data_IF_832695045474
#
_entry.id   IF_832695045474
#
_cell.length_a   1.000
_cell.length_b   1.000
_cell.length_c   1.000
_cell.angle_alpha   90.00
_cell.angle_beta   90.00
_cell.angle_gamma   90.00
#
_symmetry.space_group_name_H-M   'P 1'
#
loop_
_entity.id
_entity.type
_entity.pdbx_description
1 polymer ?
#
# COMPACT_ATOMS: atom_id res chain seq x y z
N UNK A 1 1.97 -11.34 17.39
CA UNK A 1 1.82 -9.90 16.53
C UNK A 1 1.10 -9.63 16.01
N UNK A 2 0.10 -8.57 15.69
CA UNK A 2 -1.04 -8.02 14.94
C UNK A 2 -0.55 -6.92 13.62
N UNK A 3 -0.87 -7.49 12.42
CA UNK A 3 -0.39 -6.84 11.40
C UNK A 3 -1.97 -6.69 10.63
N UNK A 4 -1.82 -5.13 10.93
CA UNK A 4 -3.42 -4.41 10.27
C UNK A 4 -2.42 -4.32 8.81
N UNK A 5 -3.88 -4.40 7.72
CA UNK A 5 -3.63 -3.99 6.78
C UNK A 5 -4.42 -3.02 6.40
N UNK A 6 -4.03 -1.80 5.86
CA UNK A 6 -5.58 -0.48 5.44
C UNK A 6 -5.70 -0.71 4.03
N UNK A 7 -7.06 -0.68 3.82
CA UNK A 7 -7.00 -0.91 2.60
C UNK A 7 -8.46 0.45 2.07
N UNK A 8 -8.07 1.48 1.60
CA UNK A 8 -8.63 2.38 1.10
C UNK A 8 -9.68 2.12 0.18
N UNK A 9 -10.88 2.55 0.19
CA UNK A 9 -11.74 1.84 -1.14
C UNK A 9 -12.64 3.54 -1.30
N UNK A 10 -12.88 3.45 -2.35
CA UNK A 10 -14.08 4.36 -3.25
C UNK A 10 -14.62 3.78 -4.69
N UNK A 11 -16.08 3.26 -4.67
CA UNK A 11 -17.17 3.20 -5.82
C UNK A 11 -15.87 1.92 -6.28
N UNK A 12 -15.76 1.00 -5.65
CA UNK A 12 -15.25 -0.13 -6.39
C UNK A 12 -15.30 -1.58 -5.29
N UNK A 13 -16.81 -2.29 -5.99
CA UNK A 13 -17.43 -3.11 -5.06
C UNK A 13 -16.88 -4.56 -5.67
N UNK A 14 -16.63 -4.79 -6.48
CA UNK A 14 -15.62 -6.02 -7.20
C UNK A 14 -14.28 -6.36 -7.24
N UNK A 15 -13.48 -5.23 -7.72
CA UNK A 15 -11.97 -5.51 -7.17
C UNK A 15 -11.64 -5.61 -5.93
N UNK A 16 -12.43 -4.82 -4.93
CA UNK A 16 -12.18 -4.89 -3.79
C UNK A 16 -12.77 -6.32 -2.93
N UNK A 17 -13.76 -6.76 -3.56
CA UNK A 17 -13.69 -8.51 -3.36
C UNK A 17 -12.67 -9.52 -3.85
N UNK A 18 -11.58 -9.22 -4.35
CA UNK A 18 -10.54 -9.86 -4.91
C UNK A 18 -9.31 -8.98 -3.89
N UNK A 19 -9.52 -8.15 -3.63
CA UNK A 19 -8.22 -7.54 -2.95
C UNK A 19 -8.39 -8.45 -1.57
N UNK A 20 -9.73 -8.31 -0.78
CA UNK A 20 -9.65 -8.90 0.42
C UNK A 20 -9.69 -10.77 0.51
N UNK A 21 -10.26 -11.10 -0.74
CA UNK A 21 -9.89 -12.24 -0.77
C UNK A 21 -8.45 -13.23 -0.83
N UNK A 22 -7.56 -11.94 -1.35
CA UNK A 22 -5.91 -12.39 -1.39
C UNK A 22 -5.77 -11.87 0.01
N UNK A 23 -5.94 -11.52 0.75
CA UNK A 23 -5.38 -10.95 2.61
C UNK A 23 -5.37 -11.78 2.94
N UNK A 24 -7.17 -12.49 2.85
CA UNK A 24 -7.86 -13.38 3.84
C UNK A 24 -6.62 -14.90 3.55
N UNK A 25 -6.46 -15.18 1.95
CA UNK A 25 -5.38 -16.36 1.68
C UNK A 25 -4.51 -16.51 2.67
N UNK A 26 -4.03 -15.26 3.37
CA UNK A 26 -2.52 -14.68 3.89
C UNK A 26 -2.74 -15.05 5.58
N UNK A 27 -4.17 -15.27 5.90
CA UNK A 27 -4.32 -15.18 6.97
C UNK A 27 -3.98 -15.98 8.30
N UNK A 28 -2.97 -17.25 7.66
CA UNK A 28 -2.81 -17.82 8.69
C UNK A 28 -1.25 -17.99 8.87
N UNK A 29 -0.57 -16.56 7.91
CA UNK A 29 0.81 -16.41 8.08
C UNK A 29 1.07 -15.47 9.21
N UNK A 30 0.11 -14.35 9.53
CA UNK A 30 0.44 -13.71 10.79
C UNK A 30 -1.03 -13.39 11.22
N UNK A 31 -1.06 -13.01 12.83
CA UNK A 31 -2.22 -12.08 12.97
C UNK A 31 -2.90 -11.00 12.58
N UNK A 32 -3.70 -11.42 11.46
CA UNK A 32 -4.06 -10.42 10.74
C UNK A 32 -5.36 -9.48 10.84
N UNK A 33 -5.46 -8.12 10.90
CA UNK A 33 -6.04 -7.30 10.87
C UNK A 33 -6.36 -6.76 9.98
N UNK A 34 -7.58 -6.71 9.04
CA UNK A 34 -7.81 -6.24 7.49
C UNK A 34 -8.73 -4.62 7.71
N UNK A 35 -8.42 -3.79 7.51
CA UNK A 35 -9.06 -2.39 8.30
C UNK A 35 -9.67 -1.70 6.87
N UNK A 36 -10.86 -1.83 6.46
CA UNK A 36 -11.35 -1.03 5.05
C UNK A 36 -11.59 -0.01 5.45
N UNK A 37 -11.32 1.28 4.86
CA UNK A 37 -11.32 2.17 4.88
C UNK A 37 -12.69 3.15 3.83
N UNK A 38 -13.73 2.76 4.10
CA UNK A 38 -14.74 3.52 3.04
C UNK A 38 -14.77 5.07 2.81
N UNK A 39 -14.32 5.61 1.62
CA UNK A 39 -13.90 6.55 1.38
C UNK A 39 -15.56 7.46 0.91
N UNK A 40 -16.74 6.97 1.44
CA UNK A 40 -17.92 7.60 1.13
C UNK A 40 -18.42 7.43 -0.06
N UNK A 41 -18.16 5.86 -0.29
CA UNK A 41 -19.01 4.86 -2.29
C UNK A 41 -20.41 5.57 -1.87
N UNK A 42 -21.04 5.54 -2.98
CA UNK A 42 -22.15 5.73 -3.33
C UNK A 42 -22.34 4.77 -4.45
N UNK A 43 -21.87 3.71 -4.53
CA UNK A 43 -22.14 2.30 -5.15
C UNK A 43 -22.53 1.10 -4.26
N UNK A 44 -22.68 0.18 -4.27
CA UNK A 44 -22.73 -1.39 -3.50
C UNK A 44 -21.90 -1.58 -2.86
N UNK A 45 -20.87 -0.70 -3.02
CA UNK A 45 -19.14 -1.02 -2.08
C UNK A 45 -19.64 -1.53 -0.39
N UNK A 46 -20.51 -0.08 -0.13
CA UNK A 46 -20.75 -0.39 1.18
C UNK A 46 -21.42 -1.85 1.58
N UNK A 47 -22.48 -1.45 0.98
CA UNK A 47 -22.70 -3.45 0.88
C UNK A 47 -21.87 -4.67 0.76
N UNK A 48 -20.88 -4.64 0.04
CA UNK A 48 -19.86 -5.42 0.16
C UNK A 48 -19.04 -5.51 1.34
N UNK A 49 -18.45 -4.48 1.77
CA UNK A 49 -17.50 -4.40 2.84
C UNK A 49 -18.67 -4.77 4.20
N UNK A 50 -19.66 -4.73 4.41
CA UNK A 50 -20.64 -4.76 5.37
C UNK A 50 -20.89 -6.66 5.34
N UNK A 51 -20.99 -7.42 3.75
CA UNK A 51 -21.08 -8.60 3.74
C UNK A 51 -19.54 -9.61 4.17
N UNK A 52 -18.49 -8.56 3.81
CA UNK A 52 -17.32 -9.07 4.04
C UNK A 52 -16.91 -9.07 5.49
N UNK A 53 -17.41 -8.11 6.29
CA UNK A 53 -16.77 -8.08 7.63
C UNK A 53 -17.99 -9.09 8.67
N UNK A 54 -19.04 -9.03 7.83
CA UNK A 54 -20.41 -10.25 8.62
C UNK A 54 -19.32 -11.65 8.75
N UNK A 55 -18.81 -12.08 7.38
CA UNK A 55 -18.01 -13.31 7.32
C UNK A 55 -16.91 -13.17 7.82
N UNK A 56 -15.80 -12.62 7.83
CA UNK A 56 -14.63 -12.89 8.50
C UNK A 56 -14.27 -11.72 9.61
N UNK A 57 -14.01 -12.02 10.83
CA UNK A 57 -13.87 -11.61 12.06
C UNK A 57 -12.66 -10.71 11.65
N UNK A 58 -11.73 -11.34 10.84
CA UNK A 58 -10.55 -10.35 11.05
C UNK A 58 -10.63 -8.84 10.01
N UNK A 59 -12.04 -8.72 9.53
CA UNK A 59 -11.99 -7.62 8.30
C UNK A 59 -12.74 -6.67 10.13
N UNK A 60 -12.58 -5.35 9.94
CA UNK A 60 -13.28 -4.24 10.22
C UNK A 60 -13.42 -3.21 9.59
N UNK A 61 -14.55 -2.58 8.89
CA UNK A 61 -14.30 -1.11 8.38
C UNK A 61 -14.84 0.08 8.96
N UNK A 62 -13.77 1.27 8.45
CA UNK A 62 -14.44 2.61 8.92
C UNK A 62 -14.81 3.59 7.80
N UNK A 63 -15.75 3.76 7.48
CA UNK A 63 -16.78 5.01 7.01
C UNK A 63 -16.58 6.06 6.93
N UNK A 64 -16.15 7.42 6.39
CA UNK A 64 -15.93 8.26 6.23
C UNK A 64 -16.54 9.24 4.99
N UNK A 65 -17.21 10.55 5.46
CA UNK A 65 -17.23 11.34 4.00
C UNK A 65 -15.73 11.33 2.94
N UNK A 66 -16.25 11.31 1.70
CA UNK A 66 -15.18 11.37 0.56
C UNK A 66 -14.28 12.12 0.49
N UNK A 67 -13.26 12.14 0.54
CA UNK A 67 -11.96 13.00 0.51
C UNK A 67 -11.02 12.96 -0.02
N UNK A 68 -10.51 11.75 -0.84
CA UNK A 68 -9.87 11.25 -1.71
C UNK A 68 -8.47 9.91 -0.67
N UNK A 69 -7.89 9.29 -1.66
CA UNK A 69 -7.17 8.08 -0.79
C UNK A 69 -6.31 8.35 0.74
N UNK A 70 -5.57 9.71 0.26
CA UNK A 70 -4.66 10.63 0.98
C UNK A 70 -5.57 10.50 2.80
N UNK A 71 -6.75 10.93 2.97
CA UNK A 71 -7.81 10.91 3.81
C UNK A 71 -7.74 9.51 4.33
N UNK A 72 -8.42 8.71 3.16
CA UNK A 72 -8.83 7.26 3.45
C UNK A 72 -7.65 7.20 4.22
N UNK A 73 -6.58 6.85 3.86
CA UNK A 73 -5.25 6.00 4.71
C UNK A 73 -4.54 7.03 5.80
N UNK A 74 -5.15 7.85 6.02
CA UNK A 74 -4.93 9.07 6.94
C UNK A 74 -6.13 8.66 8.06
N UNK A 75 -6.72 7.76 7.46
CA UNK A 75 -8.42 7.57 8.70
C UNK A 75 -7.56 6.22 9.35
N UNK A 76 -7.20 4.98 7.74
CA UNK A 76 -6.62 4.48 8.33
C UNK A 76 -5.51 4.31 9.61
N UNK A 77 -4.85 5.02 9.62
CA UNK A 77 -3.54 5.63 10.59
C UNK A 77 -4.16 5.80 12.22
N UNK A 78 -5.24 6.16 12.23
CA UNK A 78 -6.12 6.73 13.53
C UNK A 78 -6.59 5.62 13.82
N UNK A 79 -7.04 4.59 13.21
CA UNK A 79 -8.11 3.38 13.57
C UNK A 79 -7.52 2.22 13.55
N UNK A 80 -6.45 2.12 13.97
CA UNK A 80 -5.18 1.34 14.24
C UNK A 80 -5.16 0.71 15.57
N UNK A 81 -5.38 -0.98 16.13
CA UNK A 81 -5.63 -1.23 16.92
C UNK A 81 -4.60 -0.78 18.01
N UNK A 82 -4.24 -1.21 19.15
CA UNK A 82 -3.51 -0.32 20.55
C UNK A 82 -2.41 -1.37 20.00
N UNK A 83 -2.82 -3.13 19.88
CA UNK A 83 -1.87 -4.40 19.66
C UNK A 83 -1.14 -4.32 18.31
N UNK A 84 -1.28 -3.64 17.35
CA UNK A 84 -0.80 -3.52 15.81
C UNK A 84 0.70 -2.99 15.97
N UNK A 85 1.42 -4.38 16.19
CA UNK A 85 2.77 -4.25 15.53
C UNK A 85 3.33 -3.80 14.57
N UNK A 86 2.86 -4.12 13.33
CA UNK A 86 3.00 -3.75 11.92
C UNK A 86 1.96 -3.47 11.08
N UNK A 87 2.07 -2.35 10.11
CA UNK A 87 1.35 -2.04 9.21
C UNK A 87 1.88 -2.29 7.85
N UNK A 88 0.75 -2.61 6.62
CA UNK A 88 1.23 -2.42 5.38
C UNK A 88 -0.33 -1.89 4.73
N UNK A 89 -0.25 -1.53 3.55
CA UNK A 89 -1.62 -0.83 2.45
C UNK A 89 -1.48 -1.84 1.65
N UNK A 90 -2.80 -2.34 1.15
CA UNK A 90 -3.28 -2.35 0.09
C UNK A 90 -4.56 -2.08 -0.58
N UNK A 91 -4.02 -1.34 -1.96
CA UNK A 91 -5.07 -0.98 -2.52
C UNK A 91 -6.32 -1.48 -3.22
N UNK A 92 -7.31 -1.16 -3.07
CA UNK A 92 -8.40 -1.98 -3.61
C UNK A 92 -8.66 -2.45 -5.05
N UNK A 93 -7.88 -2.17 -6.14
CA UNK A 93 -7.80 -2.91 -6.98
C UNK A 93 -6.33 -3.59 -7.34
N UNK A 94 -6.19 -4.09 -6.75
CA UNK A 94 -4.61 -5.07 -6.19
C UNK A 94 -5.14 -5.95 -5.76
N UNK A 95 -4.02 -6.97 -5.76
CA UNK A 95 -4.06 -8.54 -5.19
C UNK A 95 -2.98 -8.83 -4.10
N UNK A 96 -2.86 -8.73 -3.18
CA UNK A 96 -1.33 -9.75 -2.59
C UNK A 96 -0.97 -10.27 -3.36
N UNK A 97 0.04 -10.48 -3.27
CA UNK A 97 1.00 -11.80 -3.38
C UNK A 97 1.16 -13.11 -2.36
N UNK A 98 1.02 -14.04 -2.87
CA UNK A 98 0.58 -15.13 -1.80
C UNK A 98 2.25 -15.56 -1.31
N UNK A 99 2.55 -15.87 0.41
CA UNK A 99 3.66 -16.38 0.71
C UNK A 99 4.42 -15.07 1.04
N UNK A 100 3.75 -13.30 1.22
CA UNK A 100 4.22 -12.11 1.24
C UNK A 100 5.16 -12.05 2.49
N UNK A 101 3.99 -12.35 3.40
CA UNK A 101 4.09 -12.37 5.17
C UNK A 101 4.84 -13.58 5.58
N UNK A 102 5.11 -14.75 5.05
CA UNK A 102 5.96 -16.07 5.13
C UNK A 102 7.27 -15.58 5.12
N UNK A 103 7.80 -14.45 4.23
CA UNK A 103 9.05 -13.92 3.64
C UNK A 103 9.34 -12.54 4.39
N UNK A 104 8.34 -11.40 4.88
CA UNK A 104 8.50 -10.76 5.23
C UNK A 104 9.09 -10.70 6.61
N UNK A 105 8.09 -11.49 7.35
CA UNK A 105 7.58 -11.49 9.03
C UNK A 105 9.00 -11.94 9.65
N UNK A 106 9.41 -13.27 9.14
CA UNK A 106 10.64 -13.70 9.77
C UNK A 106 11.85 -12.62 9.92
N UNK A 107 12.15 -11.58 9.23
CA UNK A 107 12.93 -10.68 8.91
C UNK A 107 13.44 -9.51 9.97
N UNK A 108 11.29 -8.82 10.14
CA UNK A 108 11.11 -8.18 11.12
C UNK A 108 11.23 -8.87 12.28
N UNK A 109 10.86 -10.26 12.93
CA UNK A 109 10.78 -11.11 14.17
C UNK A 109 12.39 -11.03 14.82
N UNK A 110 13.50 -11.47 13.65
CA UNK A 110 14.90 -11.69 13.93
C UNK A 110 15.78 -10.42 14.21
N UNK A 111 15.22 -9.49 13.93
CA UNK A 111 15.72 -8.17 13.47
C UNK A 111 15.37 -6.82 14.20
N UNK A 112 14.84 -6.70 15.74
CA UNK A 112 13.97 -6.11 16.35
C UNK A 112 14.67 -4.09 15.64
N UNK A 113 15.64 -3.92 15.14
CA UNK A 113 16.52 -2.89 14.67
C UNK A 113 16.10 -2.36 13.40
N UNK A 114 15.38 -3.45 12.37
CA UNK A 114 14.80 -3.42 10.65
C UNK A 114 13.27 -2.86 11.04
N UNK A 115 13.27 -1.58 10.59
CA UNK A 115 12.17 -1.04 10.55
C UNK A 115 11.25 -1.31 9.50
N UNK A 116 11.22 -1.76 8.49
CA UNK A 116 10.58 -2.21 7.36
C UNK A 116 11.35 -3.33 6.36
N UNK A 117 10.65 -4.11 6.03
CA UNK A 117 10.71 -4.38 4.95
C UNK A 117 10.35 -4.20 3.66
N UNK A 118 11.09 -3.98 2.13
CA UNK A 118 10.76 -3.25 1.10
C UNK A 118 11.27 -4.41 0.45
N UNK A 119 9.80 -4.98 -0.60
CA UNK A 119 9.74 -5.42 -2.02
C UNK A 119 9.60 -4.94 -2.88
N UNK A 120 9.29 -6.12 -3.95
CA UNK A 120 8.55 -5.63 -5.55
C UNK A 120 7.31 -6.05 -5.70
N UNK A 121 6.65 -5.48 -7.08
CA UNK A 121 5.64 -6.02 -6.96
C UNK A 121 5.51 -6.30 -8.42
N UNK A 122 4.77 -6.86 -9.01
CA UNK A 122 4.15 -7.04 -10.20
C UNK A 122 3.35 -6.20 -11.67
N UNK A 123 3.63 -5.47 -11.96
CA UNK A 123 2.53 -4.59 -12.52
C UNK A 123 2.23 -5.82 -13.87
N UNK A 124 0.44 -5.33 -14.04
CA UNK A 124 0.11 -6.18 -15.07
C UNK A 124 -1.30 -5.91 -15.46
N UNK A 125 -1.68 -6.36 -16.78
CA UNK A 125 -3.07 -5.56 -17.28
C UNK A 125 -4.48 -6.47 -16.50
N UNK A 126 -3.86 -7.77 -16.69
CA UNK A 126 -4.92 -8.59 -15.92
C UNK A 126 -4.71 -9.91 -15.09
N UNK A 127 -5.81 -9.46 -14.30
CA UNK A 127 -5.60 -10.60 -12.61
C UNK A 127 -6.88 -11.74 -12.97
N UNK A 128 -6.30 -12.55 -12.74
CA UNK A 128 -7.11 -13.93 -12.66
C UNK A 128 -8.11 -13.77 -11.15
N UNK A 129 -9.15 -13.56 -11.59
CA UNK A 129 -9.91 -13.88 -10.04
C UNK A 129 -10.50 -14.95 -9.27
N UNK A 130 -10.12 -16.63 -9.91
CA UNK A 130 -10.00 -17.57 -8.83
C UNK A 130 -8.45 -17.94 -8.31
N UNK A 131 -7.48 -17.45 -9.17
CA UNK A 131 -5.50 -17.86 -8.91
C UNK A 131 -5.55 -16.30 -8.11
N UNK A 132 -5.99 -15.55 -8.20
CA UNK A 132 -5.56 -13.75 -8.01
C UNK A 132 -4.31 -13.67 -7.85
N UNK A 133 -3.76 -13.88 -9.21
CA UNK A 133 -2.51 -13.64 -10.01
C UNK A 133 -2.61 -13.31 -11.26
N UNK A 134 -1.66 -12.66 -12.11
CA UNK A 134 -1.62 -12.14 -13.50
C UNK A 134 -1.99 -13.27 -14.54
N UNK A 135 -3.19 -13.70 -15.45
CA UNK A 135 -3.47 -13.53 -15.98
C UNK A 135 -1.62 -14.34 -16.99
N UNK A 136 -2.05 -15.57 -17.69
CA UNK A 136 -0.58 -16.12 -18.16
C UNK A 136 -0.64 -15.76 -19.67
N UNK A 137 0.42 -14.65 -20.24
CA UNK A 137 -0.14 -14.12 -21.66
C UNK A 137 0.00 -12.77 -21.16
N UNK A 138 -1.03 -12.75 -20.22
CA UNK A 138 -1.27 -10.68 -20.01
C UNK A 138 0.01 -10.02 -20.09
N UNK A 139 -0.04 -8.46 -20.60
CA UNK A 139 1.30 -7.54 -20.17
C UNK A 139 1.52 -7.43 -18.50
N UNK A 140 2.60 -8.00 -18.37
CA UNK A 140 3.09 -8.23 -17.10
C UNK A 140 4.65 -7.97 -16.72
N UNK A 141 4.78 -7.08 -15.53
CA UNK A 141 6.59 -6.84 -15.26
C UNK A 141 7.03 -6.42 -13.94
N UNK A 142 7.72 -7.22 -13.58
CA UNK A 142 8.66 -7.49 -12.15
C UNK A 142 8.89 -5.91 -12.14
N UNK A 143 8.78 -5.35 -11.12
CA UNK A 143 9.44 -4.01 -10.85
C UNK A 143 9.70 -3.79 -9.31
N UNK A 144 10.47 -2.77 -8.72
CA UNK A 144 10.69 -2.69 -7.48
C UNK A 144 9.74 -0.78 -7.99
N UNK A 145 8.84 -0.96 -7.67
CA UNK A 145 7.90 0.64 -7.63
C UNK A 145 8.21 1.56 -6.56
N UNK A 146 7.83 2.78 -6.62
CA UNK A 146 7.51 3.22 -5.43
C UNK A 146 6.32 3.42 -4.95
N UNK A 147 5.81 2.51 -4.48
CA UNK A 147 4.64 1.74 -4.17
C UNK A 147 4.24 1.50 -2.29
N UNK A 148 3.34 1.99 -1.44
CA UNK A 148 2.90 1.17 -0.34
C UNK A 148 2.68 0.06 -0.02
N UNK A 149 2.35 -0.67 -0.64
CA UNK A 149 2.04 -1.82 -1.06
C UNK A 149 3.34 -2.68 -1.18
N UNK A 150 4.58 -2.04 -1.15
CA UNK A 150 5.48 -3.01 -1.13
C UNK A 150 6.23 -2.77 0.27
N UNK A 151 5.83 -2.11 0.94
CA UNK A 151 6.25 -1.93 2.63
C UNK A 151 5.41 -2.77 3.80
N UNK A 152 6.29 -3.61 4.38
CA UNK A 152 5.47 -3.70 5.60
C UNK A 152 6.75 -3.24 6.60
N UNK A 153 5.69 -2.35 7.42
CA UNK A 153 6.54 -1.53 8.48
C UNK A 153 5.64 -1.82 10.13
N UNK A 154 6.78 -1.35 10.87
CA UNK A 154 6.79 -1.46 12.08
C UNK A 154 5.51 -0.34 12.48
N UNK A 155 5.11 -0.24 13.31
CA UNK A 155 3.60 0.76 14.36
C UNK A 155 4.75 1.88 14.61
N UNK A 156 5.69 1.81 14.84
CA UNK A 156 6.86 2.59 15.93
C UNK A 156 7.29 3.79 14.73
N UNK A 157 7.46 2.94 13.33
CA UNK A 157 8.34 3.54 12.43
C UNK A 157 7.00 4.60 11.74
N UNK A 158 5.98 4.34 11.46
CA UNK A 158 4.18 4.72 11.24
C UNK A 158 4.14 6.07 12.18
N UNK A 159 4.52 5.78 13.81
CA UNK A 159 4.43 6.97 14.36
C UNK A 159 5.00 8.04 14.68
N UNK A 160 6.58 7.34 14.41
CA UNK A 160 7.61 8.64 14.32
C UNK A 160 7.26 9.38 12.90
N UNK A 161 6.67 8.80 11.60
CA UNK A 161 6.77 9.52 10.22
C UNK A 161 5.30 10.24 10.18
N UNK A 162 4.52 9.84 10.86
CA UNK A 162 3.60 10.59 11.12
C UNK A 162 2.72 10.30 10.10
N UNK A 163 1.38 10.80 9.94
CA UNK A 163 -0.01 11.29 8.46
C UNK A 163 0.90 11.29 7.25
N UNK A 164 0.01 11.00 6.18
CA UNK A 164 -0.39 11.73 4.77
C UNK A 164 -0.03 12.93 4.84
N UNK A 165 0.04 13.52 3.91
CA UNK A 165 0.14 15.35 3.77
C UNK A 165 -1.49 15.46 2.71
N UNK A 166 -2.46 15.68 3.07
CA UNK A 166 -3.73 15.90 2.76
C UNK A 166 -3.73 17.00 1.64
N UNK A 167 -2.25 17.59 1.11
CA UNK A 167 -1.99 18.59 0.37
C UNK A 167 -1.70 17.79 -1.03
N UNK A 168 -1.39 16.66 -1.11
CA UNK A 168 -1.30 16.02 -1.78
C UNK A 168 -2.35 14.68 -2.51
N UNK A 169 -2.82 15.29 -3.52
CA UNK A 169 -3.92 14.24 -3.98
C UNK A 169 -3.41 13.41 -5.01
N UNK A 170 -2.58 13.18 -5.55
CA UNK A 170 -2.00 12.13 -5.89
C UNK A 170 -0.45 12.04 -5.58
N UNK A 171 0.90 11.00 -5.58
CA UNK A 171 1.84 10.98 -5.22
C UNK A 171 1.91 10.80 -3.73
N UNK A 172 1.03 10.50 -2.68
CA UNK A 172 1.12 11.49 -1.12
C UNK A 172 1.84 9.25 -0.67
N UNK A 173 1.78 8.87 -1.55
CA UNK A 173 2.11 7.44 -1.41
C UNK A 173 4.15 7.46 -1.53
N UNK A 174 4.44 8.58 -2.26
CA UNK A 174 5.71 8.76 -2.56
C UNK A 174 6.42 9.92 -1.58
N UNK A 175 5.67 11.13 -1.00
CA UNK A 175 6.16 11.51 -0.40
C UNK A 175 6.30 10.75 1.08
N UNK A 176 5.18 10.06 0.94
CA UNK A 176 5.35 9.17 2.64
C UNK A 176 6.36 8.32 2.79
N UNK A 177 6.85 7.55 1.46
CA UNK A 177 8.18 6.59 1.79
C UNK A 177 9.44 7.97 1.45
N UNK A 178 9.61 8.91 0.47
CA UNK A 178 10.61 9.86 1.05
C UNK A 178 10.72 10.21 2.45
N UNK A 179 9.89 10.25 3.04
CA UNK A 179 10.01 10.79 4.49
C UNK A 179 10.63 9.41 5.44
N UNK A 180 9.84 8.59 4.68
CA UNK A 180 10.88 7.13 5.67
C UNK A 180 12.23 7.29 5.32
N UNK A 181 12.64 7.24 4.19
CA UNK A 181 13.94 7.26 3.24
C UNK A 181 15.04 8.33 3.77
N UNK A 182 14.30 9.66 3.67
CA UNK A 182 15.21 10.62 4.44
C UNK A 182 15.44 10.46 5.71
N UNK A 183 14.81 9.42 6.99
CA UNK A 183 15.76 9.38 8.00
C UNK A 183 16.66 8.45 7.95
N UNK A 184 17.05 8.02 9.57
CA UNK A 184 18.04 6.92 9.68
C UNK A 184 17.67 5.36 9.39
N UNK A 185 16.34 5.44 9.24
CA UNK A 185 15.51 4.18 9.03
C UNK A 185 15.92 3.02 8.30
N UNK A 186 16.43 2.10 9.48
CA UNK A 186 17.13 0.67 8.76
C UNK A 186 16.07 -0.32 8.17
N UNK A 187 16.30 -0.20 6.75
CA UNK A 187 15.40 -1.39 5.98
C UNK A 187 15.77 -2.47 5.31
N UNK A 188 15.47 -3.73 5.09
CA UNK A 188 15.75 -4.99 4.14
C UNK A 188 15.32 -4.66 3.12
N UNK A 189 15.87 -4.81 2.05
CA UNK A 189 15.28 -4.54 0.31
C UNK A 189 15.13 -6.18 0.23
N UNK A 190 14.06 -6.96 -0.23
CA UNK A 190 13.75 -8.21 -0.55
C UNK A 190 13.49 -8.25 -1.86
N UNK A 191 13.49 -9.61 -2.50
CA UNK A 191 12.70 -10.17 -3.84
C UNK A 191 11.59 -10.53 -3.70
N UNK A 192 10.89 -10.13 -2.70
CA UNK A 192 9.21 -10.86 -2.13
C UNK A 192 8.51 -10.08 -3.07
N UNK A 193 7.66 -10.47 -3.80
CA UNK A 193 6.50 -9.63 -4.81
C UNK A 193 5.40 -9.64 -3.75
N UNK A 194 5.13 -8.51 -3.09
CA UNK A 194 4.25 -7.86 -2.38
C UNK A 194 2.77 -8.01 -2.95
N UNK A 195 2.59 -7.20 -4.08
CA UNK A 195 1.63 -7.66 -4.75
C UNK A 195 1.65 -7.18 -6.34
N UNK A 196 0.27 -7.71 -6.90
CA UNK A 196 -0.03 -7.71 -8.03
C UNK A 196 -0.41 -6.41 -8.47
N UNK A 197 0.16 -5.40 -9.30
CA UNK A 197 -0.64 -4.17 -9.10
C UNK A 197 -1.39 -4.05 -10.73
N UNK A 198 -2.36 -4.07 -10.86
CA UNK A 198 -3.70 -3.97 -11.68
C UNK A 198 -4.24 -2.46 -12.75
N UNK A 199 -3.07 -2.68 -14.02
CA UNK A 199 -3.42 -1.43 -14.43
C UNK A 199 -4.68 -1.42 -15.40
N UNK A 200 -5.51 -1.01 -15.55
CA UNK A 200 -7.15 -0.80 -15.66
C UNK A 200 -7.15 0.95 -15.97
N UNK A 201 -8.28 1.15 -17.16
CA UNK A 201 -9.15 2.53 -17.45
C UNK A 201 -9.63 3.32 -16.11
N UNK A 202 -9.83 2.68 -15.20
CA UNK A 202 -10.41 3.33 -13.88
C UNK A 202 -9.59 3.70 -12.88
N UNK A 203 -7.72 3.23 -13.18
CA UNK A 203 -6.90 3.70 -12.00
C UNK A 203 -6.93 5.19 -12.10
N UNK A 204 -6.45 5.66 -10.69
CA UNK A 204 -5.63 7.43 -10.50
C UNK A 204 -4.45 7.82 -11.40
N UNK A 205 -3.27 6.55 -11.65
CA UNK A 205 -2.85 6.71 -12.38
C UNK A 205 -3.21 7.47 -14.17
N UNK A 206 -4.51 7.36 -14.45
CA UNK A 206 -4.60 7.54 -16.18
C UNK A 206 -4.50 9.00 -16.19
N UNK A 207 -4.29 9.52 -15.20
CA UNK A 207 -4.46 11.40 -15.45
C UNK A 207 -2.71 11.26 -15.45
N UNK A 208 -1.70 11.47 -16.33
CA UNK A 208 -0.13 11.52 -16.38
C UNK A 208 0.02 12.93 -16.23
N UNK A 209 -0.71 14.17 -16.34
CA UNK A 209 -0.25 15.17 -16.26
C UNK A 209 -0.11 15.75 -14.94
N UNK A 210 -1.55 15.14 -14.22
CA UNK A 210 -1.66 15.50 -12.99
C UNK A 210 -0.68 14.34 -12.00
N UNK A 211 -0.15 13.56 -12.82
CA UNK A 211 0.54 12.16 -11.78
C UNK A 211 1.94 13.16 -11.32
N UNK A 212 2.55 13.23 -12.70
CA UNK A 212 3.64 14.29 -12.96
C UNK A 212 3.84 15.37 -12.03
N UNK A 213 3.08 16.05 -12.17
CA UNK A 213 2.52 17.18 -11.50
C UNK A 213 3.28 16.91 -9.88
N UNK A 214 2.33 15.88 -9.59
CA UNK A 214 2.18 15.87 -7.61
C UNK A 214 3.21 15.14 -7.49
N UNK A 215 3.86 14.24 -8.31
CA UNK A 215 5.35 13.27 -7.99
C UNK A 215 6.11 14.51 -8.11
N UNK A 216 6.80 15.38 -9.07
CA UNK A 216 7.25 16.81 -8.82
C UNK A 216 7.21 17.09 -7.59
N UNK A 217 5.94 17.22 -7.39
CA UNK A 217 5.97 18.35 -5.87
C UNK A 217 6.24 17.36 -4.44
N UNK A 218 5.91 16.40 -4.78
CA UNK A 218 6.76 15.38 -3.64
C UNK A 218 8.06 15.16 -3.42
N UNK A 219 8.49 14.93 -4.44
CA UNK A 219 9.91 15.28 -4.79
C UNK A 219 11.08 16.67 -4.33
N UNK A 220 10.11 17.82 -4.67
CA UNK A 220 10.19 19.06 -4.33
C UNK A 220 10.50 19.43 -2.91
N UNK A 221 9.00 18.64 -2.38
CA UNK A 221 9.24 18.64 -0.97
C UNK A 221 10.26 17.59 -0.18
N UNK A 222 10.43 16.72 -0.57
CA UNK A 222 12.21 15.98 -0.11
C UNK A 222 13.42 16.97 -0.17
N UNK A 223 13.00 17.41 -0.94
CA UNK A 223 14.25 18.33 -1.44
C UNK A 223 14.53 19.55 -0.40
N UNK A 224 13.62 20.53 -0.57
CA UNK A 224 13.07 21.08 0.81
C UNK A 224 13.29 20.70 2.05
N UNK A 225 12.94 19.39 2.16
CA UNK A 225 13.17 19.13 3.97
C UNK A 225 15.12 18.84 4.19
N UNK A 226 15.40 17.50 3.19
CA UNK A 226 16.92 17.68 3.04
C UNK A 226 17.66 19.04 2.69
N UNK A 227 17.70 20.21 2.63
CA UNK A 227 18.05 21.44 2.23
C UNK A 227 17.39 22.14 3.95
N UNK A 228 16.50 21.91 4.45
CA UNK A 228 16.29 22.78 5.87
C UNK A 228 17.03 21.49 6.41
N UNK A 229 17.54 20.40 6.67
CA UNK A 229 18.03 19.69 7.58
C UNK A 229 19.18 18.87 6.64
N UNK A 230 20.24 19.28 6.84
CA UNK A 230 21.65 18.50 5.91
C UNK A 230 21.80 17.19 6.52
N UNK A 231 21.55 16.68 8.44
CA UNK A 231 21.74 15.37 8.44
C UNK A 231 20.56 14.38 8.02
N UNK A 232 19.61 14.96 7.36
CA UNK A 232 18.81 14.05 6.59
C UNK A 232 19.61 13.48 5.17
N UNK A 233 19.68 11.88 5.20
CA UNK A 233 19.89 11.62 3.93
C UNK A 233 19.49 10.76 3.55
N UNK A 234 19.13 10.67 1.96
CA UNK A 234 18.10 9.58 1.40
C UNK A 234 18.79 8.48 1.22
N UNK A 235 18.45 7.27 1.48
CA UNK A 235 18.85 5.96 1.94
C UNK A 235 17.54 5.28 1.37
N UNK A 236 17.38 4.83 0.11
CA UNK A 236 16.08 4.29 -0.27
C UNK A 236 16.29 3.35 -1.26
N UNK A 237 15.69 1.94 -1.34
CA UNK A 237 15.59 0.75 -2.45
C UNK A 237 16.14 1.61 -3.52
N UNK A 238 16.62 0.63 -4.62
CA UNK A 238 16.49 1.45 -6.31
C UNK A 238 15.35 0.87 -6.64
N UNK A 239 14.90 1.89 -6.90
CA UNK A 239 13.44 2.07 -7.69
C UNK A 239 13.43 2.17 -9.17
N UNK A 240 12.25 0.61 -9.79
CA UNK A 240 12.47 1.03 -11.80
C UNK A 240 11.51 2.37 -11.72
N UNK A 241 12.07 3.20 -12.32
CA UNK A 241 11.21 4.69 -12.82
C UNK A 241 10.17 4.57 -13.70
N UNK A 242 10.50 3.57 -14.76
CA UNK A 242 9.03 3.17 -16.05
C UNK A 242 8.79 2.39 -16.01
N UNK A 243 7.72 1.85 -16.23
CA UNK A 243 6.91 0.56 -16.94
C UNK A 243 6.65 0.76 -18.50
N UNK A 244 7.12 -0.52 -18.65
CA UNK A 244 7.39 -0.63 -20.37
C UNK A 244 6.17 0.28 -20.99
N UNK A 245 5.64 0.13 -22.11
CA UNK A 245 4.23 0.95 -22.94
C UNK A 245 3.36 0.56 -22.62
N UNK A 246 3.66 -1.22 -22.71
CA UNK A 246 2.42 -2.04 -23.15
C UNK A 246 1.77 -2.12 -21.86
N UNK A 247 2.08 -1.32 -20.52
CA UNK A 247 1.85 -1.06 -18.98
C UNK A 247 1.28 0.14 -18.74
N UNK A 248 1.63 1.21 -19.58
CA UNK A 248 1.23 2.87 -19.30
C UNK A 248 -0.32 3.01 -19.87
#
# INVERSE_FOLDING_TARGET
>A
MKTTVIVPVYNRPDSLVLAIRSLIRERNAVDMDILIVDDGSTDRTSEVIQNLADSHPEIRAVRRDNGGVTKARNTGLDNLHDETAFVTFLDSDDTLAADRFATDMPILQAQPDIALTYGNMVATTQIDPLTLRPVQGAAQKEITGIHLSCALMRRSLITRIGRFDETLIQAEDTDYLLRIFETDTRFVQTSTICHYYLRHDGGMTQDFDLGRKYFARAVMKSLQRRKADPTRKLHKPTFDLMLPPELI
#
